data_IF_356339166971
#
_entry.id   IF_356339166971
#
_cell.length_a   1.000
_cell.length_b   1.000
_cell.length_c   1.000
_cell.angle_alpha   90.00
_cell.angle_beta   90.00
_cell.angle_gamma   90.00
#
_symmetry.space_group_name_H-M   'P 1'
#
loop_
_entity.id
_entity.type
_entity.pdbx_description
1 polymer ?
#
# COMPACT_ATOMS: atom_id res chain seq x y z
N UNK A 1 -16.48 19.26 9.85
CA UNK A 1 -15.42 20.00 11.38
C UNK A 1 -14.29 18.97 11.34
N UNK A 2 -13.78 18.85 11.30
CA UNK A 2 -11.95 18.30 11.61
C UNK A 2 -11.88 17.70 12.99
N UNK A 3 -12.58 16.73 13.22
CA UNK A 3 -12.41 16.11 14.65
C UNK A 3 -11.39 16.54 15.74
N UNK A 4 -11.89 17.04 16.61
CA UNK A 4 -10.89 17.72 17.61
C UNK A 4 -9.78 16.27 17.77
N UNK A 5 -10.32 15.14 18.13
CA UNK A 5 -9.52 14.18 18.17
C UNK A 5 -8.19 13.91 16.81
N UNK A 6 -8.79 14.33 15.43
CA UNK A 6 -7.86 14.10 14.18
C UNK A 6 -6.60 15.25 14.72
N UNK A 7 -7.07 16.46 14.80
CA UNK A 7 -6.03 17.77 14.81
C UNK A 7 -5.22 17.43 15.86
N UNK A 8 -5.71 16.53 17.04
CA UNK A 8 -4.48 16.15 18.31
C UNK A 8 -3.95 14.82 17.90
N UNK A 9 -4.11 14.54 16.91
CA UNK A 9 -3.41 13.10 16.53
C UNK A 9 -2.71 13.85 15.57
N UNK A 10 -2.33 14.77 14.68
CA UNK A 10 -1.71 15.38 13.63
C UNK A 10 -1.08 16.20 14.16
N UNK A 11 -0.52 16.60 15.56
CA UNK A 11 -0.22 17.07 16.11
C UNK A 11 1.06 16.32 16.80
N UNK A 12 0.83 15.09 16.81
CA UNK A 12 1.59 13.95 17.84
C UNK A 12 1.70 12.78 16.82
N UNK A 13 1.60 12.52 15.75
CA UNK A 13 1.46 12.16 15.07
C UNK A 13 1.30 12.72 13.23
N UNK A 14 2.97 12.10 12.75
CA UNK A 14 3.36 12.50 11.16
C UNK A 14 2.02 11.45 10.15
N UNK A 15 0.60 12.29 10.61
CA UNK A 15 -0.69 11.65 9.53
C UNK A 15 -0.80 12.60 8.61
N UNK A 16 -0.80 11.80 7.42
CA UNK A 16 -1.20 12.45 5.78
C UNK A 16 -2.37 11.98 5.74
N UNK A 17 -3.53 13.49 5.64
CA UNK A 17 -4.61 12.92 4.94
C UNK A 17 -4.98 12.59 3.81
N UNK A 18 -5.24 11.74 2.86
CA UNK A 18 -5.74 11.57 2.02
C UNK A 18 -7.15 11.35 1.76
N UNK A 19 -7.67 11.76 0.82
CA UNK A 19 -9.11 11.77 0.42
C UNK A 19 -9.04 10.69 -0.76
N UNK A 20 -9.79 10.07 -0.62
CA UNK A 20 -10.52 8.80 -2.32
C UNK A 20 -11.63 8.89 -2.62
N UNK A 21 -12.36 9.44 -3.66
CA UNK A 21 -13.76 9.67 -3.92
C UNK A 21 -14.19 8.14 -4.29
N UNK A 22 -15.06 8.03 -3.74
CA UNK A 22 -15.74 6.80 -4.04
C UNK A 22 -17.11 7.33 -4.68
N UNK A 23 -17.02 7.15 -5.79
CA UNK A 23 -18.03 8.16 -6.80
C UNK A 23 -19.87 7.61 -6.64
N UNK A 24 -20.34 8.41 -6.87
CA UNK A 24 -22.17 8.26 -5.58
C UNK A 24 -22.03 7.00 -5.49
N UNK A 25 -22.35 6.79 -6.54
CA UNK A 25 -23.39 5.11 -6.96
C UNK A 25 -22.27 3.81 -6.35
N UNK A 26 -20.90 3.89 -6.56
CA UNK A 26 -20.26 2.95 -6.09
C UNK A 26 -19.47 2.91 -4.40
N UNK A 27 -20.27 1.88 -3.94
CA UNK A 27 -19.63 1.70 -2.11
C UNK A 27 -18.60 0.92 -1.75
N UNK A 28 -18.42 0.47 -3.34
CA UNK A 28 -16.97 -0.72 -2.90
C UNK A 28 -15.75 0.03 -3.42
N UNK A 29 -14.75 -0.27 -2.81
CA UNK A 29 -13.43 -0.20 -3.57
C UNK A 29 -12.32 -1.08 -3.36
N UNK A 30 -11.72 -1.52 -4.19
CA UNK A 30 -10.28 -2.07 -3.45
C UNK A 30 -8.81 -1.84 -3.27
N UNK A 31 -8.65 -2.23 -2.18
CA UNK A 31 -7.27 -1.93 -1.50
C UNK A 31 -6.22 -2.78 -1.77
N UNK A 32 -4.99 -2.55 -2.43
CA UNK A 32 -3.86 -3.62 -2.27
C UNK A 32 -3.06 -2.86 -1.57
N UNK A 33 -2.27 -3.99 -0.89
CA UNK A 33 -1.04 -3.92 0.26
C UNK A 33 -0.25 -4.15 -0.15
N UNK A 34 1.25 -3.84 -0.29
CA UNK A 34 2.89 -4.40 -0.86
C UNK A 34 2.89 -5.41 -1.70
N UNK A 35 1.86 -5.17 -2.61
CA UNK A 35 2.27 -6.10 -3.72
C UNK A 35 3.00 -5.58 -4.62
N UNK A 36 4.43 -5.26 -4.25
CA UNK A 36 5.63 -4.74 -4.93
C UNK A 36 6.79 -5.73 -5.22
N UNK A 37 8.14 -5.50 -5.66
CA UNK A 37 8.91 -6.80 -6.17
C UNK A 37 9.58 -7.02 -4.79
N UNK A 38 9.91 -6.53 -4.11
CA UNK A 38 10.85 -6.23 -3.05
C UNK A 38 10.06 -7.43 -1.92
N UNK A 39 8.76 -7.69 -2.08
CA UNK A 39 8.46 -9.19 -1.21
C UNK A 39 8.19 -10.11 -2.92
N UNK A 40 7.72 -9.70 -3.81
CA UNK A 40 6.94 -10.94 -4.49
C UNK A 40 7.58 -11.48 -5.76
N UNK A 41 9.47 -10.91 -5.82
CA UNK A 41 9.94 -10.92 -7.38
C UNK A 41 11.33 -11.48 -6.70
N UNK A 42 11.56 -12.79 -7.21
CA UNK A 42 12.59 -13.73 -6.53
C UNK A 42 13.64 -12.65 -6.80
N UNK A 43 14.62 -12.66 -5.67
CA UNK A 43 15.85 -11.99 -5.98
C UNK A 43 15.89 -10.39 -5.52
N UNK A 44 14.73 -9.66 -5.79
CA UNK A 44 14.88 -8.59 -5.97
C UNK A 44 15.30 -7.50 -4.68
N UNK A 45 14.91 -8.09 -3.47
CA UNK A 45 15.51 -7.89 -2.45
C UNK A 45 15.93 -8.34 -1.29
N UNK A 46 15.71 -8.34 -0.32
CA UNK A 46 16.15 -8.72 1.00
C UNK A 46 15.00 -9.38 1.53
N UNK A 47 13.77 -9.05 1.46
CA UNK A 47 12.41 -9.78 1.82
C UNK A 47 12.01 -10.44 0.81
N UNK A 48 12.75 -10.57 -0.73
CA UNK A 48 12.04 -11.09 -1.67
C UNK A 48 11.64 -12.83 -1.43
N UNK A 49 11.23 -13.71 -2.24
CA UNK A 49 10.47 -14.72 -2.14
C UNK A 49 11.92 -15.37 -2.36
N UNK A 50 12.21 -16.48 -1.87
CA UNK A 50 13.76 -17.86 -2.37
C UNK A 50 13.20 -18.42 -3.27
N UNK A 51 12.06 -18.76 -3.77
CA UNK A 51 12.17 -19.82 -4.69
C UNK A 51 10.48 -19.45 -5.06
N UNK A 52 9.86 -19.44 -6.49
CA UNK A 52 8.38 -19.09 -7.18
C UNK A 52 7.34 -20.10 -6.40
N UNK A 53 7.27 -20.53 -4.92
CA UNK A 53 6.38 -21.57 -5.07
C UNK A 53 5.33 -21.90 -4.31
N UNK A 54 4.69 -20.42 -3.88
CA UNK A 54 3.99 -20.27 -2.78
C UNK A 54 2.90 -19.31 -2.52
N UNK A 55 3.12 -17.72 -3.24
CA UNK A 55 2.78 -16.28 -3.18
C UNK A 55 2.48 -15.52 -4.41
N UNK A 56 2.64 -17.03 -5.82
CA UNK A 56 2.27 -16.01 -7.25
C UNK A 56 1.09 -16.40 -6.79
N UNK A 57 0.30 -17.16 -6.68
CA UNK A 57 -1.28 -17.13 -6.39
C UNK A 57 -2.25 -16.05 -6.07
N UNK A 58 -1.19 -15.44 -5.36
CA UNK A 58 -1.59 -14.19 -4.36
C UNK A 58 -1.38 -12.98 -5.00
N UNK A 59 -0.56 -13.08 -6.03
CA UNK A 59 -0.23 -12.09 -7.56
C UNK A 59 -1.46 -12.18 -8.28
N UNK A 60 -1.17 -13.24 -8.66
CA UNK A 60 -2.64 -13.60 -10.17
C UNK A 60 -3.91 -13.21 -9.33
N UNK A 61 -4.21 -13.51 -8.16
CA UNK A 61 -5.61 -13.13 -7.55
C UNK A 61 -5.66 -11.85 -7.05
N UNK A 62 -4.71 -10.95 -7.02
CA UNK A 62 -4.82 -9.60 -6.65
C UNK A 62 -4.58 -9.20 -8.36
N UNK A 63 -3.77 -9.45 -9.27
CA UNK A 63 -4.26 -9.03 -10.80
C UNK A 63 -5.69 -9.54 -11.67
N UNK A 64 -6.22 -10.10 -10.87
CA UNK A 64 -7.47 -10.82 -11.47
C UNK A 64 -8.39 -10.16 -10.64
N UNK A 65 -8.60 -9.44 -9.58
CA UNK A 65 -9.53 -8.33 -8.74
C UNK A 65 -9.00 -6.94 -9.41
N UNK A 66 -8.18 -6.74 -8.99
CA UNK A 66 -7.73 -5.40 -10.25
C UNK A 66 -8.54 -4.79 -10.98
N UNK A 67 -8.56 -5.92 -12.00
CA UNK A 67 -8.92 -6.25 -13.63
C UNK A 67 -10.27 -5.90 -13.18
N UNK A 68 -10.85 -7.09 -12.41
CA UNK A 68 -12.59 -7.02 -12.49
C UNK A 68 -12.74 -5.13 -11.71
N UNK A 69 -12.12 -4.95 -10.91
CA UNK A 69 -12.38 -3.35 -10.42
C UNK A 69 -11.85 -2.39 -11.38
N UNK A 70 -10.92 -2.79 -12.28
CA UNK A 70 -11.47 -1.41 -13.04
C UNK A 70 -12.16 -1.92 -14.73
N UNK A 71 -12.22 -3.06 -15.04
CA UNK A 71 -13.48 -2.90 -16.24
C UNK A 71 -14.56 -2.22 -15.48
N UNK A 72 -15.21 -2.05 -14.19
CA UNK A 72 -16.20 -1.90 -13.89
C UNK A 72 -16.17 -0.12 -13.25
N UNK A 73 -14.65 0.37 -14.00
CA UNK A 73 -14.49 1.58 -13.25
C UNK A 73 -14.17 1.99 -11.61
N UNK A 74 -14.20 1.17 -10.80
CA UNK A 74 -14.57 0.92 -9.42
C UNK A 74 -12.81 1.19 -9.01
N UNK A 75 -13.15 2.39 -7.61
CA UNK A 75 -11.93 2.82 -7.35
C UNK A 75 -10.80 1.87 -6.87
N UNK A 76 -9.84 1.81 -7.23
CA UNK A 76 -8.56 1.12 -6.70
C UNK A 76 -7.78 1.43 -5.93
N UNK A 77 -7.01 1.28 -4.87
CA UNK A 77 -6.00 2.17 -3.86
C UNK A 77 -4.99 0.92 -3.81
N UNK A 78 -3.98 1.16 -4.15
CA UNK A 78 -2.52 0.70 -3.93
C UNK A 78 -1.79 1.28 -3.10
N UNK A 79 -1.08 0.69 -1.76
CA UNK A 79 -0.12 1.22 -1.17
C UNK A 79 0.73 0.20 -1.05
N UNK A 80 2.12 0.65 -1.59
CA UNK A 80 3.51 0.09 -1.85
C UNK A 80 4.43 0.79 -0.59
N UNK A 81 4.66 -0.34 0.03
CA UNK A 81 5.86 0.06 1.39
C UNK A 81 7.32 0.69 0.96
N UNK A 82 8.00 1.79 1.12
CA UNK A 82 8.88 2.69 0.76
C UNK A 82 9.49 3.48 1.39
N UNK A 83 11.06 2.77 1.56
CA UNK A 83 11.64 3.58 2.64
C UNK A 83 13.26 4.05 2.04
N UNK A 84 13.74 4.55 3.00
CA UNK A 84 14.22 5.80 2.86
C UNK A 84 16.21 4.85 3.32
N UNK A 85 16.88 5.38 2.39
CA UNK A 85 18.49 4.61 2.42
C UNK A 85 18.78 4.60 3.79
N UNK A 86 18.62 6.04 4.67
CA UNK A 86 19.40 6.67 5.73
C UNK A 86 18.58 6.23 6.74
N UNK A 87 17.17 5.48 6.74
CA UNK A 87 16.21 5.85 7.88
C UNK A 87 16.09 3.83 7.40
N UNK A 88 17.10 3.18 8.72
CA UNK A 88 16.93 1.69 8.97
C UNK A 88 15.36 1.62 9.58
N UNK A 89 15.08 0.62 9.35
CA UNK A 89 13.56 -0.25 9.86
C UNK A 89 14.08 -1.61 10.78
N UNK A 90 14.43 -1.56 12.12
CA UNK A 90 14.76 -3.05 12.34
C UNK A 90 13.63 -3.26 13.19
N UNK A 91 13.30 -4.81 13.25
CA UNK A 91 14.53 -5.68 12.75
C UNK A 91 14.54 -6.17 11.76
N UNK A 92 13.91 -5.72 10.19
CA UNK A 92 13.72 -5.79 8.88
C UNK A 92 15.33 -5.55 8.51
N UNK A 93 15.01 -6.25 7.51
CA UNK A 93 16.85 -5.80 6.99
C UNK A 93 16.34 -4.44 5.71
N UNK A 94 17.07 -4.13 4.93
CA UNK A 94 16.92 -2.90 4.10
C UNK A 94 16.03 -3.30 3.14
N UNK A 95 14.89 -2.79 2.71
CA UNK A 95 13.52 -3.14 1.91
C UNK A 95 13.10 -2.17 1.34
N UNK A 96 12.72 -2.28 -0.19
CA UNK A 96 11.71 -1.41 -0.65
C UNK A 96 12.12 -0.10 -0.41
N UNK A 97 13.54 -0.06 -1.05
CA UNK A 97 14.16 1.64 -0.23
C UNK A 97 13.43 2.71 -2.14
N UNK A 98 13.35 3.62 -1.59
CA UNK A 98 13.03 4.41 -2.68
C UNK A 98 14.01 4.59 -3.35
N UNK A 99 13.56 4.69 -5.01
CA UNK A 99 14.06 4.47 -6.50
C UNK A 99 15.30 3.06 -6.63
N UNK A 100 14.83 2.05 -6.06
CA UNK A 100 15.33 0.96 -6.16
C UNK A 100 14.13 -0.01 -7.01
N UNK A 101 14.55 -1.30 -7.91
CA UNK A 101 13.26 -1.69 -8.10
C UNK A 101 12.56 -2.51 -7.26
N UNK A 102 12.90 -2.37 -6.02
CA UNK A 102 11.90 -3.54 -4.64
C UNK A 102 10.92 -2.53 -4.60
N UNK A 103 10.95 -0.91 -4.83
CA UNK A 103 9.68 -0.09 -3.94
C UNK A 103 8.71 -0.38 -4.89
N UNK A 104 8.58 -0.60 -6.39
CA UNK A 104 7.48 -0.86 -7.43
C UNK A 104 6.47 -1.45 -7.07
N UNK A 105 5.36 -2.02 -7.98
CA UNK A 105 4.36 -2.59 -8.09
C UNK A 105 5.35 -3.69 -9.32
N UNK A 106 4.76 -4.93 -8.65
CA UNK A 106 5.09 -6.44 -9.17
C UNK A 106 5.05 -6.19 -10.69
N UNK A 107 5.52 -6.25 -11.65
CA UNK A 107 5.10 -6.03 -13.07
C UNK A 107 4.02 -6.50 -13.33
N UNK A 108 2.93 -7.19 -13.18
CA UNK A 108 1.60 -8.00 -13.62
C UNK A 108 0.57 -6.52 -13.19
N UNK A 109 0.95 -5.90 -11.90
CA UNK A 109 0.11 -4.34 -11.99
C UNK A 109 0.41 -3.44 -12.03
N UNK A 110 1.98 -3.21 -12.50
CA UNK A 110 2.73 -1.80 -12.75
C UNK A 110 0.92 -1.00 -13.81
N UNK A 111 0.57 -1.63 -14.68
CA UNK A 111 -0.63 -1.29 -15.66
C UNK A 111 -1.44 -0.22 -14.90
N UNK A 112 -1.79 -0.27 -13.20
CA UNK A 112 -2.49 0.25 -12.60
C UNK A 112 -1.80 1.89 -11.99
N UNK A 113 -0.78 1.82 -12.32
CA UNK A 113 -0.41 3.63 -12.12
C UNK A 113 -0.76 4.42 -13.32
N UNK A 114 -1.35 3.87 -14.69
CA UNK A 114 -2.19 4.41 -15.81
C UNK A 114 -3.30 4.65 -15.58
N UNK A 115 -4.25 3.99 -14.34
CA UNK A 115 -5.53 3.85 -14.48
C UNK A 115 -6.14 5.21 -13.51
N UNK A 116 -7.56 5.88 -14.55
CA UNK A 116 -8.06 6.86 -13.62
C UNK A 116 -8.45 6.57 -12.18
N UNK A 117 -9.28 5.50 -12.40
CA UNK A 117 -9.81 4.53 -11.18
C UNK A 117 -8.68 4.15 -10.08
N UNK A 118 -7.84 4.06 -10.66
CA UNK A 118 -6.38 3.76 -9.23
C UNK A 118 -5.68 4.95 -8.66
N UNK A 119 -5.14 4.94 -7.49
CA UNK A 119 -4.19 5.29 -6.58
C UNK A 119 -3.11 5.01 -6.23
N UNK A 120 -2.27 5.19 -6.47
CA UNK A 120 -1.04 4.72 -6.14
C UNK A 120 -0.07 5.42 -4.99
N UNK A 121 -0.16 5.28 -3.47
CA UNK A 121 0.59 5.34 -2.45
C UNK A 121 1.77 5.14 -1.98
N UNK A 122 2.82 5.78 -2.14
CA UNK A 122 4.23 4.96 -1.25
C UNK A 122 4.29 5.57 -0.05
N UNK A 123 4.92 4.63 0.90
CA UNK A 123 5.31 4.73 1.95
C UNK A 123 5.46 4.22 3.08
N UNK A 124 6.02 4.82 4.38
CA UNK A 124 6.55 3.62 5.29
C UNK A 124 5.18 2.09 6.05
N UNK A 125 4.57 3.42 6.42
CA UNK A 125 3.35 2.86 7.33
C UNK A 125 1.97 3.00 6.30
N UNK A 126 0.73 2.49 6.58
CA UNK A 126 -0.15 2.46 5.63
C UNK A 126 -1.38 2.42 6.90
N UNK A 127 -2.16 3.18 7.56
CA UNK A 127 -3.10 3.68 8.71
C UNK A 127 -4.46 4.07 7.64
N UNK A 128 -5.12 2.64 7.47
CA UNK A 128 -6.35 2.66 6.80
C UNK A 128 -7.65 2.92 7.60
N UNK A 129 -8.15 3.89 8.14
CA UNK A 129 -9.06 4.20 8.78
C UNK A 129 -10.57 4.46 8.19
N UNK A 130 -10.91 3.13 8.23
CA UNK A 130 -12.55 2.94 7.26
C UNK A 130 -13.47 3.44 8.67
N UNK A 131 -13.46 4.42 9.17
CA UNK A 131 -14.49 4.96 10.49
C UNK A 131 -15.03 3.94 11.32
N UNK A 132 -13.97 4.01 12.02
CA UNK A 132 -14.93 3.29 13.36
C UNK A 132 -14.09 2.94 14.88
N UNK A 133 -13.18 4.16 15.27
CA UNK A 133 -13.01 3.96 16.43
C UNK A 133 -12.41 2.94 17.26
N UNK A 134 -11.16 2.39 17.31
CA UNK A 134 -10.39 2.12 18.54
C UNK A 134 -8.99 2.57 17.95
N UNK A 135 -8.35 2.72 19.43
CA UNK A 135 -6.49 3.17 19.78
C UNK A 135 -5.89 2.27 19.83
N UNK A 136 -4.74 2.01 18.25
CA UNK A 136 -4.10 1.71 18.31
C UNK A 136 -2.78 1.60 19.04
N UNK A 137 -2.41 1.53 20.38
CA UNK A 137 -1.28 2.58 20.85
C UNK A 137 0.07 1.37 20.37
N UNK A 138 0.77 2.43 19.11
CA UNK A 138 2.04 2.27 19.20
C UNK A 138 2.94 2.14 19.96
N UNK A 139 3.51 1.45 20.44
CA UNK A 139 4.77 1.48 21.90
C UNK A 139 6.20 2.02 21.12
N UNK A 140 6.39 3.27 22.06
CA UNK A 140 7.69 3.76 21.47
C UNK A 140 8.45 3.43 23.05
N UNK A 141 9.62 3.22 22.79
CA UNK A 141 10.65 2.49 23.43
C UNK A 141 11.34 4.35 24.14
#
# INVERSE_FOLDING_TARGET
>A
MVSTTLRLLKNELPIDEGSQLLNGDVKTGLVLVDVVNGVFTVGTGNLSLRQPDEYISMVDESVKLAKAFSEKQWPVFAFLDSHHPDIPDPPYPSHCIIGTPEFELVQALQWLENKPNATVRRGTTMAVDCYGLRPYRIAHS
#
